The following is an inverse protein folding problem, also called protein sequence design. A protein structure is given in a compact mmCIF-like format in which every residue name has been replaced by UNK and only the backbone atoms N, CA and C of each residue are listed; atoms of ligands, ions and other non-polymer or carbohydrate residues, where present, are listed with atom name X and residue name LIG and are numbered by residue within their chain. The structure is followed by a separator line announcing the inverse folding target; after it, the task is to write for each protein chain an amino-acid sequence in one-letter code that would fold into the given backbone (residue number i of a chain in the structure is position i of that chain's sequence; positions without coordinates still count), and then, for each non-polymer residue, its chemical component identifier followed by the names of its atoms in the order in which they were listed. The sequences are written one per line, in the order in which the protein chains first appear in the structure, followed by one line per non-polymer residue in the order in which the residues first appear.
data_IF_948981744723
#
_entry.id   IF_948981744723
#
_cell.length_a   1.000
_cell.length_b   1.000
_cell.length_c   1.000
_cell.angle_alpha   90.00
_cell.angle_beta   90.00
_cell.angle_gamma   90.00
#
_symmetry.space_group_name_H-M   'P 1'
#
loop_
_entity.id
_entity.type
_entity.pdbx_description
1 polymer ?
#
# COMPACT_ATOMS: atom_id res chain seq x y z
N UNK A 1 -21.94 -10.34 -5.10
CA UNK A 1 -21.27 -9.04 -4.20
C UNK A 1 -22.09 -8.94 -3.26
N UNK A 2 -22.36 -8.77 -1.84
CA UNK A 2 -23.03 -8.44 -1.08
C UNK A 2 -22.02 -7.87 0.25
N UNK A 3 -22.47 -6.30 0.38
CA UNK A 3 -21.78 -5.46 1.30
C UNK A 3 -22.24 -5.45 2.57
N UNK A 4 -21.87 -5.99 3.65
CA UNK A 4 -22.47 -5.35 5.25
C UNK A 4 -21.44 -5.28 6.01
N UNK A 5 -22.70 -4.72 7.35
CA UNK A 5 -21.64 -3.76 7.91
C UNK A 5 -22.79 -3.74 9.26
N UNK A 6 -22.49 -3.09 10.60
CA UNK A 6 -22.76 -3.33 11.68
C UNK A 6 -24.04 -2.99 11.95
N UNK A 7 -24.71 -2.83 10.94
CA UNK A 7 -26.08 -2.00 11.13
C UNK A 7 -26.82 -3.62 11.27
N UNK A 8 -27.85 -4.09 12.64
CA UNK A 8 -28.87 -4.80 12.79
C UNK A 8 -29.66 -5.33 11.41
N UNK A 9 -29.93 -5.16 9.99
CA UNK A 9 -30.63 -5.34 8.96
C UNK A 9 -29.74 -6.61 8.23
N UNK A 10 -28.29 -6.80 8.92
CA UNK A 10 -27.58 -7.49 8.83
C UNK A 10 -27.23 -8.80 9.64
N UNK A 11 -27.82 -9.09 10.68
CA UNK A 11 -27.71 -10.14 11.49
C UNK A 11 -28.42 -11.38 11.03
N UNK A 12 -29.34 -11.59 10.02
CA UNK A 12 -29.30 -12.79 9.30
C UNK A 12 -28.50 -13.25 8.49
N UNK A 13 -27.55 -12.68 8.20
CA UNK A 13 -26.48 -13.47 7.41
C UNK A 13 -25.33 -13.62 8.31
N UNK A 14 -25.02 -12.83 9.16
CA UNK A 14 -23.91 -13.19 10.67
C UNK A 14 -24.71 -14.88 10.92
N UNK A 15 -25.86 -14.52 11.33
CA UNK A 15 -26.11 -15.92 11.99
C UNK A 15 -26.68 -17.21 10.74
N UNK A 16 -26.44 -16.80 9.56
CA UNK A 16 -26.04 -17.79 8.81
C UNK A 16 -24.84 -18.99 8.47
N UNK A 17 -24.07 -17.66 8.35
CA UNK A 17 -22.60 -18.07 8.51
C UNK A 17 -22.10 -18.09 9.67
N UNK A 18 -22.34 -17.97 10.83
CA UNK A 18 -21.83 -18.80 12.24
C UNK A 18 -22.24 -20.24 12.36
N UNK A 19 -22.00 -21.38 11.82
CA UNK A 19 -21.89 -22.55 11.37
C UNK A 19 -21.98 -23.45 10.59
N UNK A 20 -20.28 -24.16 10.82
CA UNK A 20 -19.63 -25.35 10.52
C UNK A 20 -20.31 -25.63 8.60
N UNK A 21 -21.86 -26.35 9.53
CA UNK A 21 -22.74 -27.12 8.51
C UNK A 21 -22.96 -26.53 7.47
N UNK A 22 -22.94 -24.90 7.46
CA UNK A 22 -23.68 -24.04 6.79
C UNK A 22 -22.15 -23.79 5.58
N UNK A 23 -21.21 -23.43 6.31
CA UNK A 23 -20.25 -23.24 5.14
C UNK A 23 -19.96 -24.70 4.44
N UNK A 24 -19.97 -25.46 5.19
CA UNK A 24 -19.92 -26.79 4.23
C UNK A 24 -20.99 -26.96 2.74
N UNK A 25 -22.17 -26.48 3.25
CA UNK A 25 -23.18 -26.45 2.16
C UNK A 25 -22.94 -25.40 1.48
N UNK A 26 -22.30 -23.99 1.71
CA UNK A 26 -21.76 -23.36 0.44
C UNK A 26 -20.95 -23.90 -0.19
N UNK A 27 -19.62 -24.25 0.40
CA UNK A 27 -18.77 -24.86 -0.16
C UNK A 27 -19.00 -25.88 -1.59
N UNK A 28 -20.17 -26.83 -0.85
CA UNK A 28 -20.77 -28.32 -2.22
C UNK A 28 -21.38 -26.84 -2.82
N UNK A 29 -22.22 -25.84 -2.65
CA UNK A 29 -22.97 -25.29 -3.83
C UNK A 29 -22.27 -24.31 -5.19
N UNK A 30 -20.93 -23.91 -4.19
CA UNK A 30 -19.40 -23.45 -5.40
C UNK A 30 -19.41 -24.56 -6.40
N UNK A 31 -19.33 -25.55 -6.31
CA UNK A 31 -19.43 -26.70 -7.57
C UNK A 31 -20.47 -27.05 -8.28
N UNK A 32 -21.51 -27.27 -7.63
CA UNK A 32 -23.02 -27.45 -8.86
C UNK A 32 -23.77 -26.93 -7.68
N UNK A 33 -24.89 -26.72 -8.40
CA UNK A 33 -26.45 -26.79 -7.92
C UNK A 33 -27.07 -28.14 -7.17
N UNK A 34 -27.35 -28.33 -6.09
CA UNK A 34 -28.09 -29.41 -5.47
C UNK A 34 -29.20 -29.32 -4.77
N UNK A 35 -29.94 -30.75 -4.66
CA UNK A 35 -31.60 -30.50 -4.03
C UNK A 35 -30.78 -30.79 -2.79
N UNK A 36 -31.80 -30.42 -1.49
CA UNK A 36 -32.05 -30.72 0.00
C UNK A 36 -31.56 -32.27 0.21
N UNK A 37 -32.27 -33.37 -1.19
CA UNK A 37 -31.25 -34.37 -0.36
C UNK A 37 -30.52 -34.99 -0.81
N UNK A 38 -29.68 -34.42 -1.38
CA UNK A 38 -28.27 -34.41 -2.59
C UNK A 38 -27.07 -33.95 -1.09
N UNK A 39 -27.66 -32.61 -0.56
CA UNK A 39 -27.19 -31.93 0.33
C UNK A 39 -26.98 -32.79 1.62
N UNK A 40 -27.95 -33.50 2.17
CA UNK A 40 -28.41 -34.40 3.18
C UNK A 40 -27.30 -35.54 3.07
N UNK A 41 -27.72 -36.19 1.67
CA UNK A 41 -26.63 -37.69 1.93
C UNK A 41 -25.26 -36.72 2.23
N UNK A 42 -24.71 -35.85 0.96
CA UNK A 42 -23.03 -35.55 1.20
C UNK A 42 -22.55 -34.88 2.78
N UNK A 43 -23.32 -34.50 3.57
CA UNK A 43 -23.39 -34.11 5.14
C UNK A 43 -23.76 -35.04 6.02
N UNK A 44 -24.29 -36.43 5.86
CA UNK A 44 -24.48 -37.09 6.57
C UNK A 44 -25.78 -36.80 7.48
N UNK A 45 -26.42 -36.16 6.82
CA UNK A 45 -27.52 -35.69 8.12
C UNK A 45 -29.00 -35.25 7.24
N UNK A 46 -29.67 -35.31 7.97
CA UNK A 46 -31.27 -35.32 7.86
C UNK A 46 -31.88 -34.43 6.64
N UNK A 47 -32.81 -34.47 5.76
CA UNK A 47 -33.14 -33.83 4.95
C UNK A 47 -33.86 -32.35 5.99
N UNK A 48 -34.53 -32.94 6.72
CA UNK A 48 -35.08 -32.06 8.19
C UNK A 48 -34.48 -31.27 8.92
N UNK A 49 -33.04 -31.94 8.57
CA UNK A 49 -32.10 -30.69 9.11
C UNK A 49 -30.95 -29.52 7.77
N UNK A 50 -31.20 -29.87 7.03
CA UNK A 50 -30.54 -29.31 5.67
C UNK A 50 -31.98 -28.39 5.24
N UNK A 51 -32.94 -28.90 5.46
CA UNK A 51 -34.16 -27.51 5.06
C UNK A 51 -34.26 -26.69 6.14
N UNK A 52 -33.60 -26.83 7.26
CA UNK A 52 -33.41 -25.58 8.10
C UNK A 52 -32.15 -24.97 7.45
N UNK A 53 -30.90 -25.43 7.39
CA UNK A 53 -29.83 -24.90 7.40
C UNK A 53 -29.87 -23.68 5.86
N UNK A 54 -30.54 -24.51 5.06
CA UNK A 54 -30.92 -23.76 3.96
C UNK A 54 -31.67 -22.63 3.60
N UNK A 55 -32.68 -22.75 4.44
CA UNK A 55 -33.70 -21.32 4.91
C UNK A 55 -33.03 -20.76 5.81
N UNK A 56 -32.24 -20.54 6.92
CA UNK A 56 -31.07 -19.49 6.96
C UNK A 56 -30.00 -18.88 6.58
N UNK A 57 -29.80 -19.89 5.21
CA UNK A 57 -28.59 -19.29 4.34
C UNK A 57 -29.37 -18.34 3.28
N UNK A 58 -30.78 -18.83 3.01
CA UNK A 58 -31.82 -18.20 1.97
C UNK A 58 -31.72 -17.07 2.78
N UNK A 59 -32.06 -16.83 3.83
CA UNK A 59 -32.75 -15.32 5.02
C UNK A 59 -31.15 -14.69 4.79
N UNK A 60 -30.26 -14.97 4.99
CA UNK A 60 -28.59 -14.33 5.09
C UNK A 60 -28.72 -13.86 3.53
N UNK A 61 -28.96 -14.23 2.45
CA UNK A 61 -28.97 -14.03 0.81
C UNK A 61 -27.94 -14.85 0.30
N UNK A 62 -26.75 -15.70 1.00
CA UNK A 62 -26.09 -16.48 0.60
C UNK A 62 -26.39 -17.49 -0.80
N UNK A 63 -27.75 -18.10 -0.53
CA UNK A 63 -27.96 -19.14 -1.72
C UNK A 63 -29.27 -18.29 -1.86
N UNK A 64 -29.87 -19.03 -3.53
CA UNK A 64 -31.41 -18.95 -4.00
C UNK A 64 -32.16 -19.97 -3.83
N UNK A 65 -33.06 -20.40 -3.96
CA UNK A 65 -33.54 -21.70 -3.96
C UNK A 65 -34.96 -21.88 -5.14
N UNK A 66 -35.09 -22.74 -6.08
CA UNK A 66 -35.86 -22.86 -6.98
C UNK A 66 -36.51 -24.04 -7.25
N UNK A 67 -37.99 -23.99 -7.39
CA UNK A 67 -39.04 -25.59 -7.49
C UNK A 67 -38.41 -26.35 -8.88
N UNK A 68 -37.64 -27.04 -9.31
CA UNK A 68 -37.13 -27.63 -10.49
C UNK A 68 -38.45 -29.22 -10.84
N UNK A 69 -38.81 -29.27 -11.66
CA UNK A 69 -39.67 -30.41 -11.70
C UNK A 69 -38.19 -31.19 -12.70
N UNK A 70 -38.00 -32.46 -12.17
CA UNK A 70 -37.52 -33.32 -12.63
C UNK A 70 -37.78 -34.89 -11.73
N UNK A 71 -37.71 -35.70 -13.43
CA UNK A 71 -38.63 -37.48 -12.98
C UNK A 71 -39.40 -37.75 -12.28
N UNK A 72 -40.55 -36.70 -12.76
CA UNK A 72 -41.99 -36.56 -12.13
C UNK A 72 -42.12 -35.98 -10.69
N UNK A 73 -41.14 -35.74 -9.86
CA UNK A 73 -41.03 -35.07 -8.98
C UNK A 73 -40.81 -33.97 -8.67
N UNK A 74 -41.63 -32.73 -8.16
CA UNK A 74 -40.58 -31.48 -7.51
C UNK A 74 -39.82 -31.11 -6.88
N UNK A 75 -38.44 -30.93 -7.08
CA UNK A 75 -37.60 -30.88 -6.27
C UNK A 75 -36.89 -29.45 -5.74
N UNK A 76 -36.48 -28.70 -4.86
CA UNK A 76 -36.46 -27.33 -4.46
C UNK A 76 -34.98 -27.63 -4.52
N UNK A 77 -34.49 -27.27 -5.57
CA UNK A 77 -32.78 -27.16 -6.07
C UNK A 77 -31.98 -25.56 -5.02
N UNK A 78 -31.40 -25.13 -4.28
CA UNK A 78 -30.29 -24.44 -3.83
C UNK A 78 -29.10 -24.43 -4.73
N UNK A 79 -28.92 -23.15 -4.81
CA UNK A 79 -27.79 -22.37 -5.49
C UNK A 79 -26.75 -21.12 -4.91
N UNK A 80 -25.75 -20.80 -5.26
CA UNK A 80 -24.98 -19.68 -4.49
C UNK A 80 -25.83 -18.41 -4.78
N UNK A 81 -26.15 -17.62 -4.23
CA UNK A 81 -26.90 -16.01 -4.75
C UNK A 81 -25.55 -15.52 -4.89
N UNK A 82 -24.31 -15.18 -4.06
CA UNK A 82 -23.60 -14.67 -4.23
C UNK A 82 -21.84 -15.51 -4.37
N UNK A 83 -20.60 -14.25 -4.44
CA UNK A 83 -19.45 -14.88 -4.72
C UNK A 83 -18.75 -14.17 -3.66
N UNK A 84 -19.05 -13.04 -3.03
CA UNK A 84 -18.32 -12.44 -1.98
C UNK A 84 -19.23 -11.95 -0.95
N UNK A 85 -18.81 -11.74 0.16
CA UNK A 85 -19.11 -11.29 0.82
C UNK A 85 -17.97 -10.24 1.80
N UNK A 86 -18.24 -9.05 1.95
CA UNK A 86 -17.55 -7.92 2.73
C UNK A 86 -18.57 -7.19 3.59
N UNK A 87 -17.14 -7.38 4.66
CA UNK A 87 -17.72 -6.72 5.77
C UNK A 87 -17.40 -5.89 6.56
N UNK A 88 -17.68 -4.67 6.78
CA UNK A 88 -17.18 -3.31 7.53
C UNK A 88 -17.48 -2.83 8.57
N UNK A 89 -16.00 -3.15 9.61
CA UNK A 89 -16.40 -3.01 11.05
C UNK A 89 -16.40 -1.45 11.13
N UNK A 90 -17.19 -1.22 12.48
CA UNK A 90 -17.04 0.62 12.23
C UNK A 90 -15.93 0.51 13.25
N UNK A 91 -15.09 1.25 12.92
CA UNK A 91 -13.50 1.86 13.29
C UNK A 91 -14.01 2.85 14.61
N UNK A 92 -13.94 2.92 15.47
CA UNK A 92 -13.34 4.40 16.10
C UNK A 92 -13.28 5.28 14.98
N UNK A 93 -13.49 6.02 14.37
CA UNK A 93 -13.06 7.25 13.61
C UNK A 93 -11.70 7.68 14.39
N UNK A 94 -10.57 7.35 14.02
CA UNK A 94 -9.45 7.89 14.49
C UNK A 94 -9.59 9.28 13.94
N UNK A 95 -9.71 10.10 14.51
CA UNK A 95 -10.00 11.85 13.96
C UNK A 95 -9.51 11.86 12.93
N UNK A 96 -9.78 11.84 11.68
CA UNK A 96 -9.12 11.51 10.70
C UNK A 96 -8.61 12.96 9.94
N UNK A 97 -7.07 13.05 10.89
CA UNK A 97 -6.38 14.25 11.40
C UNK A 97 -6.59 14.79 9.53
N UNK A 98 -6.55 15.77 10.11
CA UNK A 98 -6.94 16.78 8.42
C UNK A 98 -5.37 16.68 7.56
N UNK A 99 -5.63 16.41 6.33
CA UNK A 99 -4.46 16.05 5.71
C UNK A 99 -4.27 16.32 4.31
N UNK A 100 -3.72 16.75 3.60
CA UNK A 100 -3.69 17.04 2.26
C UNK A 100 -2.05 15.61 1.62
N UNK A 101 -2.29 14.90 0.56
CA UNK A 101 -2.07 14.23 0.33
C UNK A 101 -0.87 14.38 -1.55
N UNK A 102 -0.18 14.08 -1.42
CA UNK A 102 0.34 14.01 -3.04
C UNK A 102 1.03 12.68 -3.24
N UNK A 103 0.85 11.99 -4.30
CA UNK A 103 1.00 10.92 -4.47
C UNK A 103 2.41 11.48 -5.56
N UNK A 104 3.73 11.18 -5.74
CA UNK A 104 4.85 11.71 -6.29
C UNK A 104 5.44 10.45 -7.15
N UNK A 105 5.07 10.23 -8.59
CA UNK A 105 5.76 8.93 -9.01
C UNK A 105 7.47 8.97 -9.30
N UNK A 106 8.14 8.15 -8.60
CA UNK A 106 9.50 8.11 -8.73
C UNK A 106 10.39 8.32 -10.30
N UNK A 107 10.08 8.68 -11.32
CA UNK A 107 10.41 9.49 -12.19
C UNK A 107 10.41 10.54 -12.06
N UNK A 108 9.39 11.61 -11.61
CA UNK A 108 9.13 12.73 -11.38
C UNK A 108 10.22 13.82 -10.75
N UNK A 109 11.37 12.95 -10.52
CA UNK A 109 12.58 13.80 -9.96
C UNK A 109 12.79 15.54 -10.97
N UNK A 110 13.34 16.12 -10.46
CA UNK A 110 13.33 17.74 -11.16
C UNK A 110 14.76 18.23 -11.18
N UNK A 111 15.51 17.64 -10.30
CA UNK A 111 16.65 17.83 -9.75
C UNK A 111 17.55 16.60 -9.46
N UNK A 112 18.79 16.03 -10.10
CA UNK A 112 19.52 15.11 -9.56
C UNK A 112 21.06 15.41 -9.90
N UNK A 113 21.61 14.71 -9.36
CA UNK A 113 23.11 14.19 -10.13
C UNK A 113 23.23 12.84 -9.25
N UNK A 114 23.31 11.53 -10.32
CA UNK A 114 23.54 9.90 -10.24
C UNK A 114 24.72 9.84 -10.78
N UNK A 115 24.90 9.00 -9.99
CA UNK A 115 26.63 8.32 -10.39
C UNK A 115 26.46 6.52 -10.71
N UNK A 116 27.20 5.98 -11.56
CA UNK A 116 26.94 4.28 -11.38
C UNK A 116 27.68 3.62 -10.47
N UNK A 117 26.70 2.41 -9.93
CA UNK A 117 25.82 2.22 -10.72
C UNK A 117 24.41 2.61 -10.66
N UNK A 118 23.59 2.81 -12.22
CA UNK A 118 22.55 3.36 -11.87
C UNK A 118 21.82 3.14 -12.85
N UNK A 119 20.23 3.67 -12.91
CA UNK A 119 19.10 3.38 -13.82
C UNK A 119 17.71 3.64 -13.38
N UNK A 120 17.04 3.38 -14.60
CA UNK A 120 15.47 3.69 -14.28
C UNK A 120 14.94 2.01 -15.34
N UNK A 121 13.39 1.85 -14.58
CA UNK A 121 12.97 1.32 -15.12
C UNK A 121 11.11 1.32 -15.12
N UNK A 122 10.61 1.13 -16.19
CA UNK A 122 9.25 1.06 -16.14
C UNK A 122 8.93 -0.51 -15.69
N UNK A 123 7.68 -0.69 -15.50
CA UNK A 123 7.01 -2.00 -14.88
C UNK A 123 7.21 -3.41 -15.94
N UNK A 124 7.57 -2.76 -17.50
CA UNK A 124 7.71 -3.40 -18.30
C UNK A 124 8.92 -3.20 -19.40
N UNK A 125 9.61 -2.67 -19.34
CA UNK A 125 10.92 -1.95 -20.11
C UNK A 125 11.85 -1.10 -18.90
N UNK A 126 13.23 -1.52 -19.48
CA UNK A 126 14.32 -0.76 -19.14
C UNK A 126 14.37 0.68 -19.79
N UNK A 127 14.54 1.50 -19.24
CA UNK A 127 14.81 3.27 -20.12
C UNK A 127 16.01 3.31 -19.93
N UNK A 128 16.46 3.01 -20.98
CA UNK A 128 17.40 3.23 -21.59
C UNK A 128 18.71 2.29 -21.63
N UNK A 129 19.92 2.53 -20.99
CA UNK A 129 20.94 1.42 -20.50
C UNK A 129 21.37 1.13 -18.58
N UNK A 130 21.68 -0.01 -18.55
CA UNK A 130 22.38 0.78 -17.20
C UNK A 130 23.88 1.43 -16.99
N UNK A 131 23.82 1.89 -16.20
CA UNK A 131 25.20 2.65 -15.61
C UNK A 131 25.20 3.95 -16.27
N UNK A 132 24.35 4.49 -17.02
CA UNK A 132 24.90 5.75 -17.46
C UNK A 132 23.76 6.84 -17.53
N UNK A 133 24.25 7.88 -16.43
CA UNK A 133 23.38 9.09 -16.13
C UNK A 133 22.81 9.95 -16.56
N UNK A 134 22.83 9.80 -18.34
CA UNK A 134 22.41 10.15 -19.45
C UNK A 134 20.83 10.27 -19.37
N UNK A 135 20.53 8.58 -19.05
CA UNK A 135 19.19 8.31 -19.22
C UNK A 135 17.86 8.95 -18.15
N UNK A 136 19.16 9.62 -17.30
CA UNK A 136 18.15 10.19 -16.02
C UNK A 136 17.19 11.90 -16.85
N UNK A 137 17.71 11.88 -18.35
CA UNK A 137 17.00 12.71 -19.25
C UNK A 137 15.76 12.76 -20.31
N UNK A 138 16.00 11.00 -20.31
CA UNK A 138 14.72 10.59 -21.00
C UNK A 138 13.44 11.10 -20.83
N UNK A 139 12.84 11.18 -21.69
CA UNK A 139 11.40 11.58 -21.47
C UNK A 139 10.49 10.17 -21.11
N UNK A 140 10.86 9.30 -21.30
CA UNK A 140 10.10 7.88 -20.60
C UNK A 140 10.23 7.59 -18.83
N UNK A 141 11.61 8.67 -18.48
CA UNK A 141 11.81 8.21 -17.24
C UNK A 141 10.46 8.91 -16.28
N UNK A 142 9.45 9.68 -17.10
CA UNK A 142 8.13 9.99 -16.17
C UNK A 142 7.53 8.81 -16.51
N UNK A 143 7.39 7.26 -16.72
CA UNK A 143 6.88 6.43 -16.33
C UNK A 143 8.09 5.20 -15.71
N UNK A 144 8.68 5.65 -15.28
CA UNK A 144 9.55 5.18 -14.00
C UNK A 144 8.90 4.48 -12.88
N UNK A 145 8.98 3.02 -12.55
CA UNK A 145 9.12 2.64 -11.39
C UNK A 145 9.35 2.28 -10.61
N UNK A 146 10.83 2.23 -10.82
CA UNK A 146 12.28 1.64 -9.90
C UNK A 146 13.15 2.73 -10.36
N UNK A 147 14.22 3.22 -9.84
CA UNK A 147 15.41 3.80 -9.96
C UNK A 147 16.10 3.98 -9.02
N UNK A 148 17.91 3.97 -8.91
CA UNK A 148 18.93 3.62 -8.75
C UNK A 148 19.98 4.30 -8.94
N UNK A 149 20.99 4.25 -7.98
CA UNK A 149 21.84 4.58 -8.29
C UNK A 149 23.02 4.65 -7.43
N UNK A 150 24.50 4.98 -7.87
CA UNK A 150 25.79 4.41 -6.39
C UNK A 150 25.21 5.55 -5.37
N UNK A 151 25.84 6.85 -5.94
CA UNK A 151 25.94 8.35 -4.81
C UNK A 151 25.72 9.46 -5.66
N UNK A 152 25.20 10.05 -5.08
CA UNK A 152 24.55 11.29 -5.74
C UNK A 152 23.31 11.76 -4.41
N UNK A 153 22.61 12.31 -5.86
CA UNK A 153 21.03 12.38 -5.09
C UNK A 153 19.85 12.61 -6.30
N UNK A 154 19.08 12.55 -6.06
CA UNK A 154 17.03 13.05 -6.60
C UNK A 154 16.81 14.05 -5.87
N UNK A 155 15.69 14.73 -6.05
CA UNK A 155 14.83 15.70 -5.98
C UNK A 155 13.53 15.73 -6.57
N UNK A 156 12.40 15.80 -5.79
CA UNK A 156 11.38 16.06 -6.00
C UNK A 156 10.28 17.48 -5.59
N UNK A 157 9.70 18.02 -6.58
CA UNK A 157 9.50 19.33 -5.95
C UNK A 157 7.96 19.21 -6.29
N UNK A 158 7.06 19.90 -4.90
CA UNK A 158 5.69 19.32 -4.44
C UNK A 158 5.29 20.10 -4.35
N UNK A 159 4.00 20.63 -4.28
CA UNK A 159 3.15 21.46 -4.06
C UNK A 159 2.92 21.69 -3.20
N UNK A 160 3.02 22.86 -2.53
CA UNK A 160 2.69 23.41 -0.89
C UNK A 160 1.54 24.08 -0.96
N UNK A 161 0.36 23.01 -0.55
CA UNK A 161 -1.09 23.33 -0.79
C UNK A 161 -1.50 24.12 0.89
N UNK A 162 -0.15 24.20 2.19
CA UNK A 162 -0.29 25.13 2.82
C UNK A 162 -1.23 26.56 3.21
N UNK A 163 -2.31 27.61 3.02
CA UNK A 163 -2.70 28.24 2.97
C UNK A 163 -1.88 29.43 3.96
N UNK A 164 -1.56 30.70 3.39
CA UNK A 164 -1.14 31.14 4.24
C UNK A 164 -2.57 31.08 6.07
N UNK A 165 -1.57 31.20 6.83
CA UNK A 165 -2.52 31.20 8.40
C UNK A 165 -3.05 29.78 8.69
N UNK A 166 -2.96 29.12 8.35
CA UNK A 166 -2.45 27.46 8.00
C UNK A 166 -1.76 26.94 8.97
N UNK A 167 -1.58 26.29 10.28
CA UNK A 167 -0.97 25.82 11.43
C UNK A 167 -0.85 24.24 10.48
N UNK A 168 0.57 24.17 10.12
CA UNK A 168 1.50 23.03 9.21
C UNK A 168 1.87 22.11 11.47
N UNK A 169 0.53 21.02 11.84
CA UNK A 169 1.22 20.52 12.59
C UNK A 169 2.01 18.83 12.25
N UNK A 170 2.35 18.68 11.40
CA UNK A 170 2.96 17.73 11.17
C UNK A 170 3.09 17.32 9.32
N UNK A 171 4.65 16.78 8.97
CA UNK A 171 5.35 16.34 8.06
C UNK A 171 5.34 14.93 7.69
N UNK A 172 4.46 13.73 6.59
CA UNK A 172 4.38 12.35 6.94
C UNK A 172 4.86 12.04 5.10
N UNK A 173 6.24 11.47 5.00
CA UNK A 173 6.59 11.36 3.70
C UNK A 173 6.79 9.44 4.07
N UNK A 174 5.93 9.05 3.19
CA UNK A 174 6.20 7.58 2.62
C UNK A 174 6.76 7.17 1.95
N UNK A 175 8.13 6.08 1.51
CA UNK A 175 8.14 5.49 0.11
C UNK A 175 9.23 4.59 0.84
N UNK A 176 8.97 3.53 -0.41
CA UNK A 176 10.05 2.54 -0.32
C UNK A 176 11.26 2.51 -0.93
N UNK A 177 12.46 1.69 -0.05
CA UNK A 177 13.70 2.28 -0.57
C UNK A 177 14.62 1.03 0.11
N UNK A 178 15.72 0.60 -0.59
CA UNK A 178 16.76 0.14 -0.33
C UNK A 178 18.25 0.76 -0.71
N UNK A 179 19.46 0.03 -0.16
CA UNK A 179 20.12 0.09 -0.71
C UNK A 179 20.86 -0.33 -2.10
N UNK A 180 21.64 0.19 -3.01
CA UNK A 180 22.38 -0.52 -4.14
C UNK A 180 23.17 -1.23 -4.77
N UNK A 181 22.95 -2.38 -4.67
CA UNK A 181 24.08 -3.50 -4.72
C UNK A 181 24.73 -3.49 -6.44
N UNK A 182 25.89 -3.67 -6.90
CA UNK A 182 26.14 -4.34 -7.85
C UNK A 182 25.75 -5.75 -8.19
N UNK A 183 24.72 -6.34 -8.76
CA UNK A 183 24.04 -7.25 -8.47
C UNK A 183 23.15 -7.61 -7.45
N UNK A 184 23.29 -8.39 -6.85
CA UNK A 184 22.41 -8.58 -5.72
C UNK A 184 22.79 -8.83 -4.36
N UNK A 185 23.50 -8.33 -3.60
CA UNK A 185 24.10 -8.27 -2.15
C UNK A 185 23.51 -8.09 -0.70
N UNK A 186 22.94 -8.64 -0.10
CA UNK A 186 22.40 -8.69 0.83
C UNK A 186 22.59 -7.77 2.08
N UNK A 187 24.43 -8.02 2.43
CA UNK A 187 24.90 -7.12 3.15
C UNK A 187 25.65 -5.92 2.27
N UNK A 188 24.86 -4.51 2.09
CA UNK A 188 25.57 -3.62 1.53
C UNK A 188 25.08 -2.26 1.90
N UNK A 189 25.28 -2.35 2.94
CA UNK A 189 24.78 -0.75 3.69
C UNK A 189 24.81 0.15 3.16
N UNK A 190 24.20 1.46 2.92
CA UNK A 190 24.61 2.69 2.54
C UNK A 190 23.50 3.52 3.66
N UNK A 191 24.22 4.76 4.07
CA UNK A 191 23.88 5.62 4.29
C UNK A 191 23.19 7.14 3.69
N UNK A 192 21.90 6.97 4.12
CA UNK A 192 20.76 7.84 3.12
C UNK A 192 20.60 8.53 3.73
N UNK A 193 20.54 9.90 3.58
CA UNK A 193 20.22 11.36 3.87
C UNK A 193 19.03 11.72 2.87
N UNK A 194 18.23 12.19 4.19
CA UNK A 194 17.24 12.65 3.58
C UNK A 194 16.81 14.51 4.02
N UNK A 195 16.67 15.28 3.31
CA UNK A 195 16.29 16.54 2.89
C UNK A 195 15.17 17.11 2.80
N UNK A 196 14.34 18.43 3.38
CA UNK A 196 13.28 18.91 3.55
C UNK A 196 13.90 20.31 2.95
N UNK A 197 13.28 21.07 1.85
CA UNK A 197 13.80 22.18 1.75
C UNK A 197 15.27 22.93 1.91
N UNK A 198 16.54 22.22 1.89
CA UNK A 198 17.39 22.13 1.86
C UNK A 198 18.38 21.55 3.20
N UNK A 199 17.02 21.44 4.57
CA UNK A 199 17.41 20.88 5.81
C UNK A 199 17.82 19.27 5.59
N UNK A 200 18.90 18.81 6.58
CA UNK A 200 19.10 17.57 6.91
C UNK A 200 18.04 16.93 7.72
N UNK A 201 17.39 16.29 7.31
CA UNK A 201 16.11 15.53 8.39
C UNK A 201 17.05 14.47 9.31
N UNK A 202 18.00 14.07 8.37
CA UNK A 202 18.70 13.06 9.03
C UNK A 202 19.07 11.94 8.06
N UNK A 203 19.72 10.89 8.83
CA UNK A 203 20.28 9.82 7.84
C UNK A 203 19.69 8.32 8.41
N UNK A 204 19.68 7.67 7.39
CA UNK A 204 19.02 6.27 7.73
C UNK A 204 20.06 5.36 7.22
N UNK A 205 20.61 4.71 7.61
CA UNK A 205 21.53 3.54 7.01
C UNK A 205 20.76 1.87 6.78
N UNK A 206 20.38 2.31 5.88
CA UNK A 206 20.22 1.01 4.87
C UNK A 206 21.35 -0.46 5.54
N UNK A 207 20.51 -1.28 5.56
CA UNK A 207 21.27 -2.80 5.89
C UNK A 207 21.63 -3.54 4.67
N UNK A 208 21.10 -3.14 3.61
CA UNK A 208 21.84 -4.05 2.79
C UNK A 208 20.95 -3.20 0.95
N UNK A 209 21.19 -4.29 0.21
CA UNK A 209 20.19 -4.99 -1.12
C UNK A 209 18.96 -5.90 -0.50
N UNK A 210 18.26 -5.77 -1.53
CA UNK A 210 17.05 -6.83 -1.51
C UNK A 210 18.01 -8.00 -1.78
N UNK A 211 17.94 -9.26 -0.66
CA UNK A 211 18.87 -10.32 -0.93
C UNK A 211 18.30 -11.43 -2.06
N UNK A 212 18.00 -12.57 -1.68
CA UNK A 212 17.87 -13.33 -2.70
C UNK A 212 15.86 -13.51 -2.80
N UNK A 213 15.54 -12.90 -2.28
CA UNK A 213 14.03 -12.93 -2.08
C UNK A 213 13.57 -12.04 -3.18
N UNK A 214 12.24 -12.34 -3.60
CA UNK A 214 11.67 -11.96 -4.86
C UNK A 214 10.26 -10.73 -4.21
N UNK A 215 10.48 -9.78 -4.98
CA UNK A 215 8.96 -8.47 -4.70
C UNK A 215 8.05 -8.88 -4.90
N UNK A 216 7.11 -8.95 -4.37
CA UNK A 216 5.97 -9.20 -4.05
C UNK A 216 4.99 -8.61 -5.85
N UNK A 217 5.51 -6.94 -5.97
CA UNK A 217 4.72 -6.67 -7.14
C UNK A 217 6.23 -6.08 -8.12
N UNK A 218 6.87 -7.01 -7.92
CA UNK A 218 8.12 -6.53 -8.89
C UNK A 218 7.90 -6.99 -10.26
N UNK A 219 8.07 -6.78 -11.23
CA UNK A 219 7.98 -7.71 -12.79
C UNK A 219 8.14 -8.93 -13.10
N UNK A 220 7.98 -9.60 -13.38
CA UNK A 220 8.46 -11.44 -14.01
C UNK A 220 9.94 -11.36 -14.47
N UNK A 221 10.18 -10.40 -15.53
CA UNK A 221 11.30 -9.59 -16.34
C UNK A 221 12.33 -9.31 -15.83
N UNK A 222 12.54 -8.55 -14.18
CA UNK A 222 13.36 -7.88 -13.33
C UNK A 222 13.81 -9.14 -12.67
N UNK A 223 15.16 -9.06 -12.68
CA UNK A 223 16.16 -9.73 -11.87
C UNK A 223 16.79 -9.38 -10.39
N UNK A 224 17.24 -7.65 -10.65
CA UNK A 224 17.95 -6.96 -9.52
C UNK A 224 17.11 -6.42 -8.54
N UNK A 225 17.44 -5.69 -7.41
CA UNK A 225 17.14 -4.76 -6.79
C UNK A 225 15.49 -5.47 -6.45
N UNK A 226 15.12 -6.19 -5.80
CA UNK A 226 13.46 -6.71 -5.91
C UNK A 226 12.75 -6.53 -5.16
N UNK A 227 12.88 -5.30 -4.13
CA UNK A 227 12.02 -4.75 -2.84
C UNK A 227 13.03 -3.85 -1.81
N UNK A 228 12.27 -3.17 -1.42
CA UNK A 228 13.23 -2.38 -0.27
C UNK A 228 12.58 -2.27 1.05
N UNK A 229 12.57 -1.58 1.97
CA UNK A 229 12.05 -1.45 3.19
C UNK A 229 11.05 0.10 3.13
N UNK A 230 9.65 -0.85 3.34
CA UNK A 230 8.67 0.95 3.51
C UNK A 230 8.99 1.13 4.56
N UNK A 231 10.07 2.93 4.43
CA UNK A 231 9.98 3.79 5.41
C UNK A 231 8.78 5.19 5.60
N UNK A 232 8.79 5.38 6.83
CA UNK A 232 7.69 6.76 6.77
C UNK A 232 8.22 7.72 7.97
N UNK A 233 9.06 9.04 7.07
CA UNK A 233 9.59 10.16 7.63
C UNK A 233 8.45 10.65 8.34
N UNK A 234 8.41 11.17 9.85
CA UNK A 234 7.24 12.35 10.16
C UNK A 234 8.07 13.61 10.69
N UNK A 235 7.81 14.51 10.58
CA UNK A 235 8.13 15.78 11.16
C UNK A 235 7.50 16.43 12.09
N UNK A 236 7.72 16.34 13.00
CA UNK A 236 6.84 17.39 14.11
C UNK A 236 7.42 18.39 14.79
N UNK A 237 6.89 19.00 15.27
CA UNK A 237 7.24 19.77 16.43
C UNK A 237 8.28 19.38 17.62
N UNK A 238 8.12 18.39 17.99
CA UNK A 238 9.47 17.41 18.64
C UNK A 238 10.36 17.28 18.26
N UNK A 239 10.38 16.51 16.71
CA UNK A 239 11.53 16.61 15.88
C UNK A 239 11.07 15.94 14.73
N UNK A 240 12.26 15.18 14.48
CA UNK A 240 12.32 14.25 12.99
C UNK A 240 12.11 12.71 13.33
N UNK A 241 11.32 11.56 12.80
CA UNK A 241 11.43 10.32 13.37
C UNK A 241 11.21 9.58 12.16
N UNK A 242 11.85 8.35 11.99
CA UNK A 242 11.74 7.27 10.57
C UNK A 242 11.45 6.16 11.55
N UNK A 243 10.36 5.63 11.23
CA UNK A 243 9.37 4.58 11.78
C UNK A 243 9.58 4.51 13.07
N UNK A 244 8.92 5.55 13.47
CA UNK A 244 8.60 6.04 15.09
C UNK A 244 9.44 6.48 15.65
N UNK A 245 10.99 5.96 15.27
CA UNK A 245 12.24 6.40 16.24
C UNK A 245 12.86 7.47 15.93
N UNK A 246 13.44 8.04 16.53
CA UNK A 246 13.84 9.29 16.27
C UNK A 246 15.12 9.46 15.74
N UNK A 247 15.19 9.72 14.89
CA UNK A 247 15.89 10.29 13.75
C UNK A 247 16.83 11.69 13.62
N UNK A 248 16.22 12.46 14.52
CA UNK A 248 16.87 13.49 14.72
C UNK A 248 16.06 15.14 15.66
N UNK A 249 16.76 15.47 15.64
CA UNK A 249 16.17 16.93 16.45
C UNK A 249 15.43 18.23 15.41
N UNK A 250 15.47 17.69 14.73
CA UNK A 250 14.75 19.15 13.42
C UNK A 250 13.45 18.34 13.48
N UNK A 251 13.10 19.54 13.76
CA UNK A 251 11.27 20.27 13.80
C UNK A 251 10.72 20.71 12.67
N UNK A 252 9.38 20.87 12.57
CA UNK A 252 8.91 21.80 11.45
C UNK A 252 9.42 23.30 11.91
N UNK A 253 9.88 23.86 12.76
CA UNK A 253 10.09 25.30 12.99
C UNK A 253 11.56 25.51 12.30
N UNK A 254 12.38 24.50 12.44
CA UNK A 254 13.66 24.82 11.71
C UNK A 254 13.61 24.26 9.62
N UNK A 255 12.56 23.89 9.38
CA UNK A 255 12.23 24.15 8.23
C UNK A 255 11.83 24.97 7.46
N UNK A 256 12.66 25.61 6.53
CA UNK A 256 12.02 26.74 6.14
C UNK A 256 10.69 26.56 5.37
N UNK A 257 9.76 27.18 5.54
CA UNK A 257 8.35 26.99 4.63
C UNK A 257 8.64 27.79 3.11
N UNK A 258 8.57 26.60 1.68
CA UNK A 258 8.81 27.81 0.73
C UNK A 258 6.85 28.23 0.63
N UNK A 259 6.44 29.39 -0.02
CA UNK A 259 5.14 29.47 -0.33
C UNK A 259 4.56 28.84 -1.33
N UNK A 260 5.30 27.92 -2.50
CA UNK A 260 4.59 27.60 -3.35
C UNK A 260 4.75 25.74 -3.57
N UNK A 261 6.19 25.37 -2.99
CA UNK A 261 6.55 23.76 -2.73
C UNK A 261 7.50 23.57 -1.70
N UNK A 262 7.29 22.37 -1.22
CA UNK A 262 8.76 21.64 -0.75
C UNK A 262 9.21 20.88 -1.63
N UNK A 263 10.49 21.27 -0.97
CA UNK A 263 11.94 20.23 -2.25
C UNK A 263 12.30 19.37 -1.17
N UNK A 264 12.11 17.57 -1.13
CA UNK A 264 11.93 16.30 -0.79
C UNK A 264 13.51 16.23 -1.60
N UNK A 265 14.73 15.61 -0.88
CA UNK A 265 15.53 15.01 -1.74
C UNK A 265 15.83 13.73 -0.73
N UNK A 266 16.45 12.91 -1.56
CA UNK A 266 17.55 11.49 -1.11
C UNK A 266 18.75 11.36 -1.37
N UNK A 267 19.49 11.70 -0.93
CA UNK A 267 20.75 11.87 -0.83
C UNK A 267 21.85 10.64 -0.29
N UNK A 268 22.76 10.00 -1.23
CA UNK A 268 24.04 9.57 -0.59
C UNK A 268 25.40 9.78 -0.61
N UNK A 269 25.77 11.10 -0.15
CA UNK A 269 27.20 11.60 -0.25
C UNK A 269 28.39 10.80 -0.49
N UNK A 270 28.72 11.65 -0.77
CA UNK A 270 30.23 9.99 -1.69
C UNK A 270 31.57 10.51 0.05
N UNK A 271 31.04 11.50 0.86
CA UNK A 271 32.02 11.41 1.64
C UNK A 271 31.39 10.55 3.55
N UNK A 272 30.33 9.62 2.80
CA UNK A 272 29.28 9.17 4.10
C UNK A 272 29.99 7.86 4.10
N UNK A 273 30.13 7.24 5.74
CA UNK A 273 30.79 6.15 6.13
C UNK A 273 30.25 5.25 5.25
N UNK A 274 29.13 4.73 4.75
CA UNK A 274 28.49 3.58 3.72
C UNK A 274 28.26 4.57 2.29
N UNK A 275 28.97 4.46 1.54
CA UNK A 275 28.46 4.60 0.29
C UNK A 275 27.91 3.32 -0.55
N UNK A 276 26.77 3.46 -0.65
CA UNK A 276 26.09 2.00 -0.84
C UNK A 276 24.98 1.68 -2.33
N UNK A 277 24.89 3.45 -2.55
CA UNK A 277 23.83 3.45 -3.23
C UNK A 277 22.35 3.85 -2.87
N UNK A 278 21.49 3.82 -3.81
CA UNK A 278 20.16 3.86 -3.40
C UNK A 278 19.06 3.18 -4.52
N UNK A 279 18.13 2.65 -3.96
CA UNK A 279 16.77 2.44 -4.74
C UNK A 279 15.83 2.65 -4.35
N UNK A 280 15.09 3.19 -5.23
CA UNK A 280 13.37 4.05 -4.98
C UNK A 280 12.35 2.91 -5.62
N UNK A 281 11.28 2.95 -4.99
CA UNK A 281 10.43 2.10 -5.45
C UNK A 281 8.80 2.62 -5.89
N UNK A 282 8.12 2.60 -7.30
CA UNK A 282 7.19 3.27 -7.44
C UNK A 282 6.00 2.20 -6.95
N UNK A 283 4.79 2.22 -7.57
CA UNK A 283 4.02 1.50 -7.90
C UNK A 283 4.27 0.46 -8.71
N UNK A 284 4.07 -0.83 -8.97
CA UNK A 284 3.98 -2.12 -9.67
C UNK A 284 5.15 -2.43 -9.75
N UNK A 285 6.67 -2.04 -8.62
CA UNK A 285 7.66 -2.38 -8.13
C UNK A 285 7.60 -2.25 -6.52
N UNK A 286 8.73 -3.58 -6.16
CA UNK A 286 9.22 -3.91 -4.72
C UNK A 286 7.40 -4.67 -3.93
N UNK A 287 7.65 -4.45 -2.44
CA UNK A 287 6.39 -4.76 -1.74
C UNK A 287 5.09 -4.13 -1.73
N UNK A 288 5.23 -2.74 -1.77
CA UNK A 288 4.75 -1.90 -1.42
C UNK A 288 3.98 -1.19 -2.62
N UNK A 289 2.94 -1.16 -3.43
CA UNK A 289 2.04 -0.33 -4.35
C UNK A 289 1.56 0.81 -3.78
N UNK A 290 2.42 1.96 -4.22
CA UNK A 290 2.77 3.22 -4.03
C UNK A 290 3.73 4.03 -4.41
N UNK A 291 3.89 4.88 -4.77
CA UNK A 291 4.77 6.13 -4.79
C UNK A 291 5.12 6.80 -3.90
N UNK A 292 5.94 8.23 -3.57
CA UNK A 292 6.80 8.61 -2.53
C UNK A 292 5.59 9.40 -2.19
N UNK A 293 5.03 8.98 -1.34
CA UNK A 293 3.42 9.73 -0.87
C UNK A 293 3.73 10.80 0.08
N UNK A 294 3.50 11.82 0.07
CA UNK A 294 3.77 13.18 0.63
C UNK A 294 2.20 13.75 1.30
N UNK A 295 2.36 14.02 2.49
CA UNK A 295 1.54 14.69 3.37
C UNK A 295 1.35 15.70 4.28
N UNK A 296 0.91 16.48 4.48
CA UNK A 296 0.76 17.86 5.32
C UNK A 296 -0.29 17.67 6.23
N UNK A 297 -0.44 17.28 7.47
CA UNK A 297 -1.38 17.32 8.82
C UNK A 297 -1.61 19.03 9.05
N UNK A 298 -2.96 19.29 9.25
CA UNK A 298 -3.39 20.53 10.00
C UNK A 298 -3.64 20.22 11.49
N UNK A 299 -3.19 21.35 12.52
CA UNK A 299 -3.34 21.38 13.69
C UNK A 299 -4.73 21.87 13.85
N UNK A 300 -5.91 20.96 14.42
CA UNK A 300 -7.14 21.20 14.24
C UNK A 300 -7.17 22.58 15.57
N UNK A 301 -7.07 23.53 14.87
CA UNK A 301 -8.02 24.83 15.92
C UNK A 301 -8.60 25.06 16.81
N UNK A 302 -8.73 24.57 18.09
CA UNK A 302 -9.88 24.53 18.78
C UNK A 302 -11.05 26.00 18.60
N UNK A 303 -10.47 27.04 17.82
CA UNK A 303 -10.93 28.25 17.92
C UNK A 303 -12.40 28.77 17.08
N UNK A 304 -13.26 27.84 16.61
CA UNK A 304 -14.62 27.63 15.76
C UNK A 304 -15.78 27.72 16.82
N UNK A 305 -15.60 27.41 17.83
CA UNK A 305 -17.15 27.29 19.33
C UNK A 305 -17.07 28.51 19.29
N UNK A 306 -16.94 29.63 19.51
CA UNK A 306 -17.31 31.00 19.99
C UNK A 306 -17.83 32.19 18.96
N UNK A 307 -19.05 31.62 18.26
CA UNK A 307 -20.18 32.44 18.18
C UNK A 307 -21.74 31.98 17.92
#
# INVERSE_FOLDING_TARGET
MLRANTERKWLPLYEALASDVRLHILELLSKQPMNVKDLAAALGLSSAIITMHTKKLEKGGLITTELVRRNGGTHKICSLAVDKVELTIPQQAEQQRDYQEVSIPVGHYTRFEVHPTCGLSTTEQLIGQFDDPRYFLEPDRMHAQILWFGKGFVEYRIPNYVLMGQALGEIEISFEIGSEAPGILADWPSDIHFYLNDTLLGVWTSPGDSGEGRGMLTPAWWTVNQYGWLKIIRVTEEGTFIDGQRLSDVTLNDIVMTRNDWVFRFAVPEDAEHVGGLTIYGEGFGNYNQNILFRTYRTVSEAANEQ
#
